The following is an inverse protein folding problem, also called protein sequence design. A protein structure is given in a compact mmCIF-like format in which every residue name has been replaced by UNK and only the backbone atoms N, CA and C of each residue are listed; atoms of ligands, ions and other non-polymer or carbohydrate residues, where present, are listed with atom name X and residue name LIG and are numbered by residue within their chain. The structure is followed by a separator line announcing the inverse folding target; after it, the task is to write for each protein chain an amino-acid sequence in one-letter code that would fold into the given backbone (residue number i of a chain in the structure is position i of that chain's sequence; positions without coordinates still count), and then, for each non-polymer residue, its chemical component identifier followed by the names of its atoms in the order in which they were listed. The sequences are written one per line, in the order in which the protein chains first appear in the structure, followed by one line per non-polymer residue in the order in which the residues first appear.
data_IF_112500474249
#
_entry.id   IF_112500474249
#
_cell.length_a   1.000
_cell.length_b   1.000
_cell.length_c   1.000
_cell.angle_alpha   90.00
_cell.angle_beta   90.00
_cell.angle_gamma   90.00
#
_symmetry.space_group_name_H-M   'P 1'
#
loop_
_entity.id
_entity.type
_entity.pdbx_description
1 polymer ?
#
# COMPACT_ATOMS: atom_id res chain seq x y z
N UNK A 1 0.95 -12.61 -10.76
CA UNK A 1 0.91 -13.68 -12.22
C UNK A 1 0.97 -14.85 -11.40
N UNK A 2 0.29 -16.14 -11.93
CA UNK A 2 0.44 -17.82 -11.40
C UNK A 2 1.52 -18.67 -12.41
N UNK A 3 0.84 -19.64 -12.50
CA UNK A 3 1.63 -20.51 -13.12
C UNK A 3 0.68 -20.96 -14.28
N UNK A 4 -0.29 -20.39 -14.96
CA UNK A 4 -1.46 -20.81 -15.80
C UNK A 4 -1.59 -19.16 -16.09
N UNK A 5 -0.76 -18.79 -17.33
CA UNK A 5 -1.12 -17.52 -18.44
C UNK A 5 -3.09 -17.40 -18.56
N UNK A 6 -3.60 -18.36 -18.56
CA UNK A 6 -5.32 -17.95 -18.84
C UNK A 6 -5.75 -17.01 -18.30
N UNK A 7 -5.66 -17.16 -16.69
CA UNK A 7 -6.23 -16.03 -15.59
C UNK A 7 -5.69 -14.09 -16.73
N UNK A 8 -4.59 -14.34 -16.92
CA UNK A 8 -3.83 -12.83 -17.04
C UNK A 8 -3.98 -12.76 -18.88
N UNK A 9 -4.29 -13.25 -19.78
CA UNK A 9 -4.78 -12.70 -21.22
C UNK A 9 -5.67 -12.28 -21.22
N UNK A 10 -6.74 -12.62 -21.20
CA UNK A 10 -7.78 -11.56 -20.86
C UNK A 10 -7.67 -9.85 -20.39
N UNK A 11 -6.72 -9.56 -19.11
CA UNK A 11 -6.48 -8.48 -18.98
C UNK A 11 -5.66 -8.24 -20.09
N UNK A 12 -4.60 -8.68 -20.64
CA UNK A 12 -3.87 -8.55 -21.57
C UNK A 12 -4.41 -7.74 -22.85
N UNK A 13 -5.82 -8.53 -23.41
CA UNK A 13 -7.18 -8.32 -24.59
C UNK A 13 -7.34 -6.97 -24.49
N UNK A 14 -7.98 -7.08 -23.12
CA UNK A 14 -8.98 -5.69 -23.15
C UNK A 14 -8.74 -4.67 -21.85
N UNK A 15 -7.58 -4.78 -21.46
CA UNK A 15 -7.01 -3.53 -20.94
C UNK A 15 -6.11 -2.86 -21.68
N UNK A 16 -6.39 -1.84 -22.43
CA UNK A 16 -4.99 -0.86 -22.86
C UNK A 16 -3.44 -0.95 -21.88
N UNK A 17 -2.84 -0.81 -22.70
CA UNK A 17 -1.60 -0.62 -21.75
C UNK A 17 -0.37 -0.12 -22.60
N UNK A 18 0.88 0.22 -22.48
CA UNK A 18 1.98 1.16 -22.97
C UNK A 18 3.29 0.08 -22.32
N UNK A 19 3.33 -0.33 -21.46
CA UNK A 19 4.13 -0.53 -20.77
C UNK A 19 3.45 -1.85 -19.82
N UNK A 20 4.08 -2.64 -19.57
CA UNK A 20 3.19 -4.21 -18.80
C UNK A 20 4.71 -4.80 -17.74
N UNK A 21 4.24 -4.36 -16.84
CA UNK A 21 4.79 -4.98 -15.53
C UNK A 21 4.09 -6.50 -14.57
N UNK A 22 5.13 -7.14 -14.54
CA UNK A 22 4.63 -8.60 -14.22
C UNK A 22 5.35 -8.91 -12.57
N UNK A 23 4.06 -8.64 -11.23
CA UNK A 23 4.72 -8.84 -10.53
C UNK A 23 4.16 -10.49 -9.67
N UNK A 24 5.30 -11.48 -9.46
CA UNK A 24 5.09 -12.52 -9.02
C UNK A 24 6.26 -13.47 -8.17
N UNK A 25 6.36 -14.54 -7.64
CA UNK A 25 7.25 -15.41 -7.04
C UNK A 25 8.36 -15.50 -7.82
N UNK A 26 9.53 -15.90 -7.40
CA UNK A 26 10.55 -16.43 -7.99
C UNK A 26 10.28 -17.96 -9.24
N UNK A 27 9.57 -18.66 -8.92
CA UNK A 27 9.46 -20.07 -9.38
C UNK A 27 8.41 -19.60 -10.66
N UNK A 28 6.98 -18.68 -10.20
CA UNK A 28 6.56 -18.22 -11.92
C UNK A 28 7.17 -17.65 -12.96
N UNK A 29 8.69 -17.18 -12.43
CA UNK A 29 9.48 -16.63 -13.63
C UNK A 29 10.21 -17.60 -14.62
N UNK A 30 10.28 -18.53 -13.73
CA UNK A 30 10.77 -20.16 -14.74
C UNK A 30 9.82 -21.20 -15.16
N UNK A 31 8.32 -20.12 -14.63
CA UNK A 31 7.56 -21.16 -16.06
C UNK A 31 7.26 -21.21 -17.01
N UNK A 32 6.69 -22.20 -17.79
CA UNK A 32 6.54 -22.40 -19.40
C UNK A 32 5.31 -21.30 -19.55
N UNK A 33 4.56 -20.89 -18.67
CA UNK A 33 3.79 -19.45 -18.84
C UNK A 33 4.08 -18.49 -19.09
N UNK A 34 5.36 -18.19 -18.37
CA UNK A 34 6.25 -17.03 -18.25
C UNK A 34 6.77 -17.13 -19.62
N UNK A 35 7.58 -17.61 -19.50
CA UNK A 35 8.22 -17.65 -21.04
C UNK A 35 7.41 -17.65 -22.10
N UNK A 36 6.36 -18.08 -22.40
CA UNK A 36 4.82 -17.71 -23.45
C UNK A 36 4.95 -16.17 -23.29
N UNK A 37 4.90 -15.73 -22.24
CA UNK A 37 4.25 -14.57 -22.03
C UNK A 37 4.95 -13.47 -22.68
N UNK A 38 6.39 -13.65 -22.24
CA UNK A 38 7.93 -12.84 -22.33
C UNK A 38 7.91 -12.66 -24.02
N UNK A 39 7.87 -14.21 -24.75
CA UNK A 39 7.32 -13.96 -25.61
C UNK A 39 6.56 -13.19 -26.63
N UNK A 40 5.23 -13.16 -25.96
CA UNK A 40 3.87 -12.17 -26.57
C UNK A 40 4.49 -10.86 -26.32
N UNK A 41 5.94 -10.64 -25.00
CA UNK A 41 5.28 -9.12 -24.93
C UNK A 41 7.16 -9.01 -24.21
N UNK A 42 8.34 -9.06 -24.84
CA UNK A 42 9.15 -8.35 -25.06
C UNK A 42 10.10 -7.55 -24.17
N UNK A 43 9.10 -6.54 -23.80
CA UNK A 43 9.60 -5.48 -23.44
C UNK A 43 9.09 -5.39 -21.82
N UNK A 44 8.27 -6.66 -21.70
CA UNK A 44 7.55 -6.61 -20.35
C UNK A 44 9.17 -6.56 -18.76
N UNK A 45 8.30 -5.59 -17.58
CA UNK A 45 9.43 -5.70 -16.73
C UNK A 45 8.69 -6.94 -15.25
N UNK A 46 9.84 -7.00 -14.19
CA UNK A 46 9.03 -8.12 -13.26
C UNK A 46 9.50 -7.57 -12.32
N UNK A 47 8.65 -7.78 -10.95
CA UNK A 47 9.10 -7.31 -10.14
C UNK A 47 8.78 -9.00 -8.96
N UNK A 48 9.56 -9.09 -8.13
CA UNK A 48 9.82 -10.40 -7.73
C UNK A 48 9.40 -10.18 -6.16
N UNK A 49 8.21 -11.14 -5.53
CA UNK A 49 7.95 -10.99 -4.69
C UNK A 49 8.05 -12.32 -3.56
N UNK A 50 7.34 -12.47 -2.59
CA UNK A 50 7.20 -14.03 -1.80
C UNK A 50 5.54 -13.53 -1.96
N UNK A 51 5.02 -15.06 -2.54
CA UNK A 51 3.73 -14.84 -3.47
C UNK A 51 2.80 -15.15 -2.06
N UNK A 52 3.45 -15.60 -1.04
CA UNK A 52 2.89 -16.05 0.62
C UNK A 52 3.02 -15.17 1.51
N UNK A 53 3.91 -13.80 1.36
CA UNK A 53 3.90 -12.95 2.40
C UNK A 53 3.47 -11.55 1.60
N UNK A 54 2.18 -11.32 2.42
CA UNK A 54 0.98 -10.39 1.87
C UNK A 54 1.71 -8.96 2.12
N UNK A 55 2.91 -8.46 3.54
CA UNK A 55 3.61 -7.40 3.50
C UNK A 55 4.85 -6.69 2.42
N UNK A 56 5.36 -7.83 1.84
CA UNK A 56 6.47 -8.09 1.41
C UNK A 56 5.51 -7.60 -0.32
N UNK A 57 4.39 -8.42 -0.62
CA UNK A 57 4.31 -8.41 -1.91
C UNK A 57 3.33 -6.70 -2.43
N UNK A 58 2.41 -6.72 -0.46
CA UNK A 58 1.81 -5.26 -0.71
C UNK A 58 2.95 -4.02 -0.71
N UNK A 59 3.95 -3.81 -0.37
CA UNK A 59 4.83 -2.91 -0.34
C UNK A 59 6.00 -2.76 -1.48
N UNK A 60 6.17 -3.94 -2.45
CA UNK A 60 6.73 -4.23 -3.39
C UNK A 60 5.61 -3.45 -4.48
N UNK A 61 3.95 -3.75 -4.28
CA UNK A 61 3.35 -3.70 -5.37
C UNK A 61 3.18 -1.86 -5.21
N UNK A 62 2.93 -1.12 -4.15
CA UNK A 62 3.23 -0.28 -4.18
C UNK A 62 3.78 1.04 -4.59
N UNK A 63 5.22 0.32 -4.15
CA UNK A 63 6.44 1.13 -4.40
C UNK A 63 6.65 1.11 -6.32
N UNK A 64 5.98 0.15 -6.87
CA UNK A 64 6.05 0.02 -8.27
C UNK A 64 5.36 1.25 -8.56
N UNK A 65 3.39 1.24 -7.96
CA UNK A 65 2.37 2.11 -8.52
C UNK A 65 3.25 3.32 -8.95
N UNK A 66 3.51 4.07 -7.13
CA UNK A 66 3.98 5.33 -7.14
C UNK A 66 5.16 5.74 -8.11
N UNK A 67 6.21 4.97 -8.00
CA UNK A 67 6.86 5.00 -9.56
C UNK A 67 6.47 5.32 -10.76
N UNK A 68 5.27 4.92 -11.02
CA UNK A 68 4.95 4.52 -12.40
C UNK A 68 3.56 5.95 -12.41
N UNK A 69 3.15 6.00 -11.27
CA UNK A 69 2.36 7.09 -11.33
C UNK A 69 2.64 8.65 -11.77
N UNK A 70 4.22 8.59 -11.77
CA UNK A 70 4.74 9.98 -12.23
C UNK A 70 5.19 9.76 -14.14
N UNK A 71 5.07 8.70 -14.67
CA UNK A 71 5.01 8.10 -16.01
C UNK A 71 3.71 8.18 -16.97
N UNK A 72 2.64 7.92 -16.08
CA UNK A 72 1.62 7.86 -16.65
C UNK A 72 0.49 7.15 -16.07
N UNK A 73 -0.83 6.86 -16.00
CA UNK A 73 -1.93 6.08 -15.48
C UNK A 73 -1.89 4.92 -14.81
N UNK A 74 -1.62 4.43 -13.61
CA UNK A 74 -1.62 3.00 -13.68
C UNK A 74 -2.62 2.26 -13.54
N UNK A 75 -3.00 1.37 -13.88
CA UNK A 75 -4.01 -0.03 -13.68
C UNK A 75 -3.18 -1.35 -13.15
N UNK A 76 -3.76 -1.46 -12.12
CA UNK A 76 -3.81 -2.83 -12.06
C UNK A 76 -4.93 -4.33 -12.19
N UNK A 77 -4.13 -5.16 -12.69
CA UNK A 77 -4.99 -6.68 -12.83
C UNK A 77 -5.25 -7.26 -11.94
N UNK A 78 -5.56 -7.85 -11.07
CA UNK A 78 -5.82 -8.68 -9.74
C UNK A 78 -6.22 -9.98 -10.28
N UNK A 79 -6.36 -10.56 -11.75
CA UNK A 79 -6.44 -11.51 -12.07
C UNK A 79 -5.69 -12.78 -11.91
N UNK A 80 -4.68 -12.63 -11.28
CA UNK A 80 -3.79 -14.36 -11.48
C UNK A 80 -2.81 -13.89 -10.26
N UNK A 81 -2.24 -15.09 -10.06
CA UNK A 81 -1.26 -15.60 -8.90
C UNK A 81 -2.20 -16.07 -7.43
N UNK A 82 -1.12 -16.39 -6.39
CA UNK A 82 -2.10 -16.90 -5.12
C UNK A 82 -2.94 -15.54 -4.84
N UNK A 83 -3.87 -16.52 -3.81
CA UNK A 83 -4.84 -15.55 -3.10
C UNK A 83 -4.38 -14.40 -2.42
N UNK A 84 -2.99 -14.43 -1.82
CA UNK A 84 -2.50 -13.60 -1.43
C UNK A 84 -1.86 -12.00 -1.84
N UNK A 85 -1.37 -13.08 -3.33
CA UNK A 85 -0.43 -11.88 -4.06
C UNK A 85 -1.75 -10.45 -4.66
N UNK A 86 -2.59 -11.49 -5.21
CA UNK A 86 -4.29 -11.06 -5.67
C UNK A 86 -4.65 -9.85 -4.25
N UNK A 87 -5.00 -10.68 -3.44
CA UNK A 87 -5.14 -9.45 -2.49
C UNK A 87 -3.99 -8.18 -1.91
N UNK A 88 -2.85 -8.49 -1.88
CA UNK A 88 -2.01 -7.34 -1.63
C UNK A 88 -2.00 -6.54 -2.83
N UNK A 89 -2.55 -7.02 -4.37
CA UNK A 89 -2.85 -5.80 -5.66
C UNK A 89 -3.77 -4.83 -5.45
N UNK A 90 -5.03 -5.76 -5.12
CA UNK A 90 -7.02 -5.11 -4.70
C UNK A 90 -6.22 -4.24 -3.70
N UNK A 91 -5.00 -4.44 -2.28
CA UNK A 91 -5.37 -3.62 -1.52
C UNK A 91 -4.49 -2.04 -1.93
N UNK A 92 -2.80 -2.65 -2.59
CA UNK A 92 -2.51 -1.66 -3.14
C UNK A 92 -2.91 -0.43 -3.86
N UNK A 93 -3.76 -1.17 -4.98
CA UNK A 93 -5.02 0.04 -5.88
C UNK A 93 -5.49 0.82 -4.97
N UNK A 94 -6.38 0.46 -4.25
CA UNK A 94 -7.05 1.31 -3.07
C UNK A 94 -6.29 2.04 -2.11
N UNK A 95 -4.78 1.74 -1.56
CA UNK A 95 -3.67 2.24 -0.74
C UNK A 95 -3.76 3.60 -1.99
N UNK A 96 -3.10 3.50 -2.90
CA UNK A 96 -2.56 4.33 -4.08
C UNK A 96 -3.69 5.14 -5.09
N UNK A 97 -5.06 4.79 -4.77
CA UNK A 97 -6.02 5.46 -5.29
C UNK A 97 -5.95 5.28 -7.11
N UNK A 98 -5.71 4.20 -7.60
CA UNK A 98 -5.63 3.58 -9.02
C UNK A 98 -6.15 2.78 -9.21
N UNK A 99 -6.58 2.57 -10.65
CA UNK A 99 -7.60 1.86 -11.34
C UNK A 99 -6.88 0.35 -11.18
N UNK A 100 -8.23 -0.71 -10.62
CA UNK A 100 -7.84 -1.87 -10.47
C UNK A 100 -9.10 -2.79 -11.38
N UNK A 101 -8.66 -3.89 -11.35
CA UNK A 101 -9.83 -4.85 -12.76
C UNK A 101 -9.43 -6.03 -12.20
N UNK A 102 -10.32 -7.51 -12.06
CA UNK A 102 -10.20 -8.41 -12.38
C UNK A 102 -11.00 -8.82 -13.41
N UNK A 103 -10.40 -9.77 -14.37
CA UNK A 103 -10.79 -10.68 -15.76
C UNK A 103 -10.75 -11.83 -15.44
N UNK A 104 -11.87 -12.72 -15.67
CA UNK A 104 -11.76 -14.15 -15.40
C UNK A 104 -13.63 -14.46 -15.93
N UNK A 105 -13.29 -14.43 -17.20
CA UNK A 105 -12.88 -14.03 -18.45
C UNK A 105 -13.28 -12.50 -18.87
N UNK A 106 -14.51 -12.10 -18.64
CA UNK A 106 -14.89 -10.62 -18.42
C UNK A 106 -13.72 -9.63 -17.26
N UNK A 107 -14.16 -8.37 -18.09
CA UNK A 107 -13.03 -7.35 -17.10
C UNK A 107 -14.17 -6.93 -16.13
N UNK A 108 -13.83 -6.66 -14.58
CA UNK A 108 -14.42 -6.72 -14.08
C UNK A 108 -13.84 -4.85 -13.48
N UNK A 109 -14.21 -4.06 -13.47
CA UNK A 109 -13.35 -2.99 -13.34
C UNK A 109 -13.58 -2.81 -11.38
N UNK A 110 -12.64 -2.50 -10.71
CA UNK A 110 -12.97 -2.87 -9.29
C UNK A 110 -13.30 -0.93 -8.68
N UNK A 111 -14.10 -0.90 -7.95
CA UNK A 111 -14.75 0.32 -7.14
C UNK A 111 -13.46 1.22 -6.67
N UNK A 112 -12.85 1.32 -6.99
CA UNK A 112 -11.59 2.18 -6.30
C UNK A 112 -11.48 3.50 -7.36
N UNK A 113 -11.44 4.31 -6.38
CA UNK A 113 -11.92 5.98 -6.26
C UNK A 113 -10.26 6.42 -6.72
N UNK A 114 -10.30 6.85 -8.29
CA UNK A 114 -8.80 7.21 -8.81
C UNK A 114 -8.55 8.65 -8.07
N UNK A 115 -7.06 8.46 -7.55
CA UNK A 115 -6.38 9.64 -6.99
C UNK A 115 -7.18 10.13 -5.75
N UNK A 116 -7.63 9.09 -5.10
CA UNK A 116 -8.28 9.24 -3.87
C UNK A 116 -7.66 8.16 -3.33
N UNK A 117 -5.88 8.14 -2.21
CA UNK A 117 -5.57 7.41 -1.58
C UNK A 117 -6.09 7.46 -0.21
N UNK A 118 -5.11 5.89 0.41
CA UNK A 118 -5.53 6.16 2.16
C UNK A 118 -4.61 7.41 2.71
N UNK A 119 -3.75 7.77 2.48
CA UNK A 119 -3.16 8.86 2.85
C UNK A 119 -4.39 10.00 2.86
N UNK A 120 -4.65 10.04 1.88
CA UNK A 120 -6.01 10.94 2.77
C UNK A 120 -6.72 10.99 3.30
N UNK A 121 -7.46 9.73 4.36
CA UNK A 121 -7.75 9.52 5.46
C UNK A 121 -7.44 9.78 6.63
N UNK A 122 -5.72 10.67 6.29
CA UNK A 122 -5.04 10.65 7.91
C UNK A 122 -4.88 11.91 7.73
N UNK A 123 -4.92 12.85 8.74
CA UNK A 123 -4.55 14.44 9.15
C UNK A 123 -2.76 14.55 8.78
N UNK A 124 -2.05 16.05 8.13
CA UNK A 124 -1.05 16.26 8.63
C UNK A 124 -0.84 15.74 9.94
N UNK A 125 -1.22 15.91 11.08
CA UNK A 125 -0.60 15.54 12.60
C UNK A 125 -0.83 14.29 12.96
N UNK A 126 -1.19 13.84 12.33
CA UNK A 126 -1.14 11.64 12.68
C UNK A 126 -0.17 11.10 11.84
N UNK A 127 0.37 12.18 10.16
CA UNK A 127 1.48 12.22 9.61
C UNK A 127 2.69 12.56 10.67
N UNK A 128 2.79 13.49 11.48
CA UNK A 128 3.63 13.96 12.01
C UNK A 128 3.85 13.02 12.93
N UNK A 129 3.05 12.40 13.65
CA UNK A 129 3.18 11.90 14.73
C UNK A 129 4.36 10.15 14.05
N UNK A 130 3.46 9.80 13.03
CA UNK A 130 4.46 8.79 12.30
C UNK A 130 5.76 9.28 12.11
N UNK A 131 5.98 10.40 12.09
CA UNK A 131 7.72 10.35 11.60
C UNK A 131 8.03 10.16 13.29
N UNK A 132 7.76 10.51 14.53
CA UNK A 132 8.46 10.65 15.36
C UNK A 132 8.28 9.44 15.67
N UNK A 133 6.75 8.57 15.61
CA UNK A 133 6.70 7.03 16.88
C UNK A 133 7.37 6.49 16.32
N UNK A 134 8.35 5.98 16.64
CA UNK A 134 9.14 4.36 16.18
C UNK A 134 9.16 3.20 17.15
N UNK A 135 8.75 3.19 17.99
CA UNK A 135 8.52 2.30 19.13
C UNK A 135 7.74 2.71 20.43
N UNK A 136 7.50 2.80 21.69
CA UNK A 136 6.64 3.09 22.98
C UNK A 136 7.28 4.42 23.62
N UNK A 137 6.79 5.64 23.60
CA UNK A 137 7.14 6.70 24.22
C UNK A 137 5.73 7.41 24.80
N UNK A 138 6.66 7.82 25.65
CA UNK A 138 5.78 9.00 26.89
C UNK A 138 5.00 9.67 26.42
N UNK A 139 3.63 9.93 26.71
CA UNK A 139 2.34 10.92 25.90
C UNK A 139 2.85 12.18 25.76
N UNK A 140 3.30 12.73 26.96
CA UNK A 140 4.30 14.05 27.01
C UNK A 140 5.59 14.55 26.27
N UNK A 141 6.11 13.23 26.24
CA UNK A 141 6.98 13.27 25.02
C UNK A 141 6.80 13.87 23.30
N UNK A 142 5.85 12.84 23.54
CA UNK A 142 5.75 12.45 21.96
C UNK A 142 4.66 13.93 21.47
N UNK A 143 3.43 14.22 22.31
CA UNK A 143 2.97 15.69 22.20
C UNK A 143 4.24 16.94 22.44
N UNK A 144 5.39 16.84 22.80
CA UNK A 144 6.30 18.16 22.56
C UNK A 144 7.14 18.01 20.98
N UNK A 145 7.39 16.90 20.83
CA UNK A 145 7.97 16.27 19.94
C UNK A 145 7.20 16.87 18.20
N UNK A 146 5.94 16.39 18.38
CA UNK A 146 4.90 16.67 17.25
C UNK A 146 5.04 18.14 17.49
N UNK A 147 4.38 18.85 18.35
CA UNK A 147 4.15 19.80 18.63
C UNK A 147 5.14 21.33 18.52
N UNK A 148 6.83 20.56 18.32
CA UNK A 148 7.59 21.61 17.95
C UNK A 148 7.69 21.38 16.16
N UNK A 149 6.85 20.69 15.71
CA UNK A 149 6.51 20.68 14.10
C UNK A 149 5.58 21.35 13.83
N UNK A 150 5.10 22.38 14.59
CA UNK A 150 3.98 23.55 14.51
C UNK A 150 3.10 23.35 14.55
N UNK A 151 2.65 22.34 14.89
CA UNK A 151 1.30 21.81 15.71
C UNK A 151 0.48 21.98 16.68
N UNK A 152 -0.59 22.79 17.14
CA UNK A 152 -1.03 23.45 18.36
C UNK A 152 -1.31 22.24 19.37
N UNK A 153 -0.59 22.34 20.13
CA UNK A 153 -0.76 20.67 21.31
C UNK A 153 -1.92 20.16 21.27
N UNK A 154 -3.45 21.01 21.34
CA UNK A 154 -4.61 20.04 21.35
C UNK A 154 -5.02 19.87 19.85
N UNK A 155 -4.84 19.42 18.48
CA UNK A 155 -4.68 18.94 17.54
C UNK A 155 -3.47 18.05 17.54
N UNK A 156 -2.44 17.82 18.51
CA UNK A 156 -1.90 16.82 18.55
C UNK A 156 -2.58 15.79 19.33
N UNK A 157 -3.10 16.28 20.36
CA UNK A 157 -3.97 14.95 21.55
C UNK A 157 -5.11 14.62 20.80
N UNK A 158 -5.53 15.84 19.75
CA UNK A 158 -7.00 14.80 18.92
C UNK A 158 -6.22 13.82 17.65
N UNK A 159 -5.03 14.10 16.93
CA UNK A 159 -4.38 13.17 16.23
C UNK A 159 -4.20 11.72 17.14
N UNK A 160 -3.56 12.19 18.36
CA UNK A 160 -3.35 10.85 19.45
C UNK A 160 -4.47 9.68 19.35
N UNK A 161 -5.51 10.68 19.56
CA UNK A 161 -6.80 9.88 19.80
C UNK A 161 -7.72 9.40 17.86
N UNK A 162 -7.25 10.17 17.63
CA UNK A 162 -8.05 9.88 16.32
C UNK A 162 -6.90 8.39 15.99
N UNK A 163 -5.87 8.41 15.71
CA UNK A 163 -4.94 6.97 15.57
C UNK A 163 -5.26 5.69 16.97
N UNK A 164 -5.62 5.91 17.99
CA UNK A 164 -6.04 5.34 18.49
C UNK A 164 -7.30 4.44 18.17
N UNK A 165 -8.71 5.31 17.93
CA UNK A 165 -9.53 4.99 17.42
C UNK A 165 -9.70 4.10 15.84
N UNK A 166 -8.62 4.57 15.45
CA UNK A 166 -8.37 3.62 14.39
C UNK A 166 -7.19 2.00 14.36
N UNK A 167 -7.40 2.27 15.60
CA UNK A 167 -6.47 0.98 16.01
C UNK A 167 -4.58 0.89 15.71
N UNK A 168 -4.46 2.26 15.20
CA UNK A 168 -2.92 2.00 15.27
C UNK A 168 -1.64 2.57 16.12
N UNK A 169 -2.23 3.16 17.18
CA UNK A 169 -1.67 3.36 18.12
C UNK A 169 -2.10 2.90 19.57
N UNK A 170 -1.43 2.05 20.57
CA UNK A 170 -2.40 1.69 21.96
C UNK A 170 -1.94 2.84 23.10
N UNK A 171 -2.88 3.28 24.37
CA UNK A 171 -2.52 3.95 25.05
C UNK A 171 -2.31 3.44 26.46
N UNK A 172 -1.72 3.03 26.70
CA UNK A 172 -1.13 2.20 28.08
C UNK A 172 -0.96 3.01 28.97
N UNK A 173 -1.36 2.29 31.09
CA UNK A 173 -0.92 3.29 31.44
C UNK A 173 -0.26 2.43 32.24
N UNK A 174 1.18 2.90 32.34
CA UNK A 174 1.97 2.44 33.46
C UNK A 174 2.62 3.41 34.70
N UNK A 175 2.22 3.03 35.96
CA UNK A 175 2.85 4.08 37.32
C UNK A 175 2.41 5.66 37.35
N UNK A 176 1.43 6.01 36.82
CA UNK A 176 0.70 7.08 36.27
C UNK A 176 1.42 7.71 35.31
N UNK A 177 1.95 7.36 34.24
CA UNK A 177 2.67 7.67 33.06
C UNK A 177 1.88 6.80 31.89
N UNK A 178 1.35 8.20 31.15
CA UNK A 178 0.83 7.32 29.92
C UNK A 178 1.79 7.14 28.69
N UNK A 179 1.96 5.60 28.24
CA UNK A 179 2.59 5.43 26.92
C UNK A 179 1.36 5.29 26.15
N UNK A 180 2.23 5.93 24.57
CA UNK A 180 2.06 5.61 23.17
C UNK A 180 2.95 4.68 23.13
N UNK A 181 1.98 3.92 22.31
CA UNK A 181 2.54 2.48 21.60
C UNK A 181 1.98 2.30 20.33
N UNK A 182 2.87 2.11 18.89
CA UNK A 182 2.39 1.67 18.15
C UNK A 182 2.11 0.30 17.94
N UNK A 183 0.67 0.15 17.48
CA UNK A 183 0.14 -0.83 17.15
C UNK A 183 0.68 -2.18 16.05
N UNK A 184 0.72 -3.37 16.39
CA UNK A 184 0.84 -4.30 15.10
C UNK A 184 0.84 -3.68 13.67
N UNK A 185 -0.52 -3.53 13.57
CA UNK A 185 -0.97 -2.91 12.36
C UNK A 185 -0.60 -1.46 11.96
N UNK A 186 0.27 -1.08 12.45
CA UNK A 186 1.27 0.62 12.09
C UNK A 186 1.85 0.80 11.38
N UNK A 187 2.65 -0.50 11.34
CA UNK A 187 3.58 -1.03 10.68
C UNK A 187 3.18 -0.86 9.09
N UNK A 188 1.90 -1.63 9.03
CA UNK A 188 1.46 -1.76 7.44
C UNK A 188 0.87 -0.39 6.99
N UNK A 189 0.91 0.79 7.73
CA UNK A 189 0.42 2.30 7.35
C UNK A 189 1.43 2.98 7.63
N UNK A 190 1.89 2.98 7.98
CA UNK A 190 3.37 4.26 8.47
C UNK A 190 3.89 4.98 6.73
N UNK A 191 3.61 4.07 6.01
CA UNK A 191 4.07 4.77 4.58
C UNK A 191 3.12 5.54 4.05
N UNK A 192 1.67 5.66 4.61
CA UNK A 192 0.45 6.58 3.71
C UNK A 192 0.56 7.56 4.99
N UNK A 193 0.91 7.44 6.56
CA UNK A 193 0.93 8.32 6.88
C UNK A 193 1.84 9.14 7.04
N UNK A 194 3.11 8.73 6.60
CA UNK A 194 4.68 9.50 6.24
C UNK A 194 4.23 10.18 4.73
N UNK A 195 3.22 10.00 4.16
CA UNK A 195 3.01 10.51 2.78
C UNK A 195 2.23 11.46 2.81
N UNK A 196 1.50 12.21 4.50
CA UNK A 196 0.31 12.82 4.17
C UNK A 196 1.02 14.18 4.29
N UNK A 197 0.63 15.02 2.91
CA UNK A 197 1.67 16.46 3.15
C UNK A 197 1.43 16.73 4.17
N UNK A 198 2.47 17.54 4.38
CA UNK A 198 2.60 18.91 5.68
C UNK A 198 1.36 19.84 5.13
N UNK A 199 0.89 20.24 6.10
CA UNK A 199 0.42 21.81 5.82
C UNK A 199 1.66 22.97 5.65
N UNK A 200 0.90 23.66 4.61
CA UNK A 200 1.50 24.54 4.07
C UNK A 200 1.53 25.64 4.80
#
# INVERSE_FOLDING_TARGET
MGFDERHILPSLRLIPYDRLVVVAGRETFRSAAFRRLKGLEPGLRTIRVDPFDLTDALESIRGTIRRATGEGPVRISASGGTKILTNAAILAAFQEGVEAWYCDPDPVRLPVLRGVSLAAAFSPAEGAIALVLHGPIRYDRLVAAVAARSFARRTVLGAIRSLAAKGLVELDRDGGTVLVRPSPRFALFRDQLRAVPKKA
#
